data_IF_789754630138
#
_entry.id   IF_789754630138
#
_cell.length_a   1.000
_cell.length_b   1.000
_cell.length_c   1.000
_cell.angle_alpha   90.00
_cell.angle_beta   90.00
_cell.angle_gamma   90.00
#
_symmetry.space_group_name_H-M   'P 1'
#
loop_
_entity.id
_entity.type
_entity.pdbx_description
1 polymer ?
#
# COMPACT_ATOMS: atom_id res chain seq x y z
N UNK A 1 -18.76 -9.98 5.62
CA UNK A 1 -18.85 -9.99 4.98
C UNK A 1 -17.68 -10.31 3.64
N UNK A 2 -16.20 -9.24 3.34
CA UNK A 2 -15.29 -9.76 2.52
C UNK A 2 -14.38 -10.23 2.91
N UNK A 3 -14.26 -10.58 4.07
CA UNK A 3 -13.81 -11.52 4.89
C UNK A 3 -14.15 -12.86 4.57
N UNK A 4 -15.47 -13.41 4.34
CA UNK A 4 -16.08 -14.37 4.34
C UNK A 4 -16.10 -14.95 2.94
N UNK A 5 -15.67 -13.96 1.85
CA UNK A 5 -16.33 -13.79 0.89
C UNK A 5 -14.97 -14.69 0.07
N UNK A 6 -13.50 -13.78 0.82
CA UNK A 6 -12.17 -14.19 0.50
C UNK A 6 -11.96 -15.58 0.80
N UNK A 7 -12.04 -16.00 2.18
CA UNK A 7 -12.25 -17.52 2.45
C UNK A 7 -12.70 -18.64 1.99
N UNK A 8 -14.27 -18.18 1.23
CA UNK A 8 -15.08 -19.26 0.14
C UNK A 8 -14.12 -18.83 -1.38
N UNK A 9 -13.26 -18.39 -1.74
CA UNK A 9 -13.06 -17.85 -3.09
C UNK A 9 -12.13 -19.26 -3.10
N UNK A 10 -12.71 -20.48 -3.90
CA UNK A 10 -12.12 -21.42 -4.15
C UNK A 10 -11.47 -21.85 -5.40
N UNK A 11 -12.05 -21.15 -7.08
CA UNK A 11 -11.75 -21.64 -8.11
C UNK A 11 -12.17 -19.58 -8.37
N UNK A 12 -11.56 -19.59 -9.79
CA UNK A 12 -11.52 -18.23 -10.27
C UNK A 12 -12.82 -17.77 -10.58
N UNK A 13 -13.77 -18.70 -10.53
CA UNK A 13 -15.20 -18.77 -10.52
C UNK A 13 -15.66 -17.66 -9.31
N UNK A 14 -15.91 -18.16 -8.74
CA UNK A 14 -15.65 -17.34 -7.33
C UNK A 14 -15.47 -15.75 -7.15
N UNK A 15 -14.19 -15.41 -7.78
CA UNK A 15 -13.96 -13.98 -7.92
C UNK A 15 -15.52 -13.40 -8.38
N UNK A 16 -16.27 -13.50 -8.77
CA UNK A 16 -17.66 -12.96 -9.68
C UNK A 16 -18.37 -12.04 -8.14
N UNK A 17 -18.50 -13.11 -7.21
CA UNK A 17 -18.94 -13.11 -5.94
C UNK A 17 -18.03 -11.90 -5.18
N UNK A 18 -16.82 -12.17 -5.25
CA UNK A 18 -16.05 -10.99 -4.75
C UNK A 18 -16.28 -9.82 -4.91
N UNK A 19 -15.95 -9.77 -6.26
CA UNK A 19 -16.33 -8.20 -6.76
C UNK A 19 -17.42 -7.66 -7.21
N UNK A 20 -18.42 -8.68 -7.48
CA UNK A 20 -19.95 -8.58 -7.02
C UNK A 20 -20.10 -7.34 -5.81
N UNK A 21 -19.61 -8.24 -4.71
CA UNK A 21 -19.86 -7.68 -3.32
C UNK A 21 -18.83 -5.74 -3.35
N UNK A 22 -17.88 -5.87 -3.84
CA UNK A 22 -17.25 -4.50 -4.51
C UNK A 22 -17.69 -3.48 -4.99
N UNK A 23 -19.24 -3.93 -5.81
CA UNK A 23 -20.15 -2.71 -6.63
C UNK A 23 -19.85 -3.25 -7.76
N UNK A 24 -19.59 -4.21 -8.52
CA UNK A 24 -18.75 -4.45 -10.13
C UNK A 24 -20.21 -5.21 -10.61
N UNK A 25 -20.46 -4.99 -11.49
CA UNK A 25 -21.19 -5.96 -12.29
C UNK A 25 -20.69 -7.45 -12.52
N UNK A 26 -21.08 -8.38 -12.35
CA UNK A 26 -20.67 -9.59 -12.16
C UNK A 26 -20.62 -10.35 -13.72
N UNK A 27 -19.43 -11.04 -14.28
CA UNK A 27 -19.79 -11.56 -15.41
C UNK A 27 -19.13 -12.73 -15.64
N UNK A 28 -19.37 -13.54 -16.67
CA UNK A 28 -18.51 -14.84 -16.81
C UNK A 28 -18.30 -14.87 -18.58
N UNK A 29 -17.06 -14.77 -18.91
CA UNK A 29 -17.05 -14.82 -20.20
C UNK A 29 -15.63 -15.66 -20.53
N UNK A 30 -15.35 -16.91 -20.69
CA UNK A 30 -14.09 -17.58 -20.97
C UNK A 30 -13.47 -16.68 -21.92
N UNK A 31 -12.04 -16.57 -21.67
CA UNK A 31 -11.11 -16.06 -22.98
C UNK A 31 -10.03 -17.11 -23.01
N UNK A 32 -9.57 -17.23 -23.86
CA UNK A 32 -8.57 -18.59 -24.14
C UNK A 32 -7.19 -17.70 -23.95
N UNK A 33 -6.30 -18.42 -23.01
CA UNK A 33 -5.12 -18.14 -22.97
C UNK A 33 -4.17 -17.96 -23.31
N UNK A 34 -3.37 -18.95 -24.50
CA UNK A 34 -3.23 -18.66 -25.42
C UNK A 34 -2.99 -17.60 -26.09
N UNK A 35 -4.55 -16.91 -26.92
CA UNK A 35 -4.59 -15.96 -27.83
C UNK A 35 -4.68 -14.96 -27.22
N UNK A 36 -5.04 -14.47 -25.81
CA UNK A 36 -5.27 -13.24 -25.18
C UNK A 36 -3.90 -12.97 -24.48
N UNK A 37 -3.18 -13.98 -23.77
CA UNK A 37 -1.55 -13.66 -22.87
C UNK A 37 -0.32 -13.31 -23.92
N UNK A 38 -0.54 -14.25 -24.82
CA UNK A 38 0.17 -14.51 -25.68
C UNK A 38 0.73 -16.02 -25.61
N UNK A 39 1.04 -17.17 -26.41
CA UNK A 39 1.12 -18.70 -26.33
C UNK A 39 2.29 -18.88 -25.43
N UNK A 40 3.58 -18.56 -25.76
CA UNK A 40 4.98 -17.92 -24.70
C UNK A 40 4.39 -17.86 -23.33
N UNK A 41 3.49 -17.03 -23.03
CA UNK A 41 3.36 -15.66 -21.60
C UNK A 41 2.50 -17.05 -21.09
N UNK A 42 1.21 -17.73 -21.99
CA UNK A 42 0.29 -18.92 -20.82
C UNK A 42 0.79 -19.91 -20.62
N UNK A 43 2.14 -20.00 -21.65
CA UNK A 43 2.76 -21.58 -21.37
C UNK A 43 3.63 -21.50 -19.68
N UNK A 44 4.61 -20.19 -20.03
CA UNK A 44 5.72 -19.64 -19.26
C UNK A 44 5.14 -19.79 -17.81
N UNK A 45 4.04 -18.91 -17.53
CA UNK A 45 3.61 -18.80 -16.24
C UNK A 45 2.40 -20.13 -16.15
N UNK A 46 1.82 -21.13 -17.02
CA UNK A 46 1.16 -22.39 -16.52
C UNK A 46 -0.26 -22.21 -16.71
N UNK A 47 -0.79 -21.14 -17.73
CA UNK A 47 -2.14 -20.50 -17.03
C UNK A 47 -3.32 -21.53 -17.72
N UNK A 48 -4.01 -22.23 -17.15
CA UNK A 48 -5.20 -23.07 -17.23
C UNK A 48 -6.09 -22.72 -17.82
N UNK A 49 -6.47 -21.97 -16.72
CA UNK A 49 -8.32 -20.72 -17.79
C UNK A 49 -7.97 -19.35 -17.29
N UNK A 50 -8.88 -18.81 -18.19
CA UNK A 50 -9.04 -17.15 -17.52
C UNK A 50 -10.50 -17.08 -18.67
N UNK A 51 -10.80 -16.02 -17.39
CA UNK A 51 -12.02 -14.91 -17.86
C UNK A 51 -12.23 -14.11 -17.53
N UNK A 52 -13.16 -13.09 -17.85
CA UNK A 52 -13.58 -12.13 -17.40
C UNK A 52 -14.70 -11.95 -16.23
N UNK A 53 -14.09 -11.78 -15.11
CA UNK A 53 -15.05 -12.35 -14.23
C UNK A 53 -16.10 -10.88 -13.66
N UNK A 54 -15.91 -9.79 -14.21
CA UNK A 54 -16.36 -8.74 -13.54
C UNK A 54 -16.28 -7.21 -14.73
N UNK A 55 -16.97 -6.29 -14.56
CA UNK A 55 -17.26 -5.18 -15.17
C UNK A 55 -17.75 -3.84 -14.65
N UNK A 56 -17.18 -3.11 -15.05
CA UNK A 56 -17.62 -1.24 -14.27
C UNK A 56 -17.58 -0.75 -15.18
N UNK A 57 -18.58 -0.18 -16.20
CA UNK A 57 -18.20 0.32 -17.64
C UNK A 57 -17.38 -0.14 -18.68
N UNK A 58 -15.89 0.76 -18.73
CA UNK A 58 -15.45 0.51 -19.54
C UNK A 58 -13.65 -0.84 -19.00
N UNK A 59 -14.13 -0.78 -17.42
CA UNK A 59 -12.88 -1.35 -16.50
C UNK A 59 -13.32 -2.85 -16.76
N UNK A 60 -12.37 -3.73 -16.47
CA UNK A 60 -12.67 -5.05 -17.07
C UNK A 60 -12.05 -5.87 -15.88
N UNK A 61 -12.26 -7.21 -15.50
CA UNK A 61 -11.34 -7.45 -14.33
C UNK A 61 -11.26 -8.96 -15.02
N UNK A 62 -10.00 -9.49 -15.15
CA UNK A 62 -9.79 -10.94 -15.38
C UNK A 62 -9.39 -11.50 -14.18
N UNK A 63 -9.79 -12.90 -14.06
CA UNK A 63 -9.78 -13.81 -13.41
C UNK A 63 -9.09 -14.95 -14.26
N UNK A 64 -7.87 -15.45 -13.60
CA UNK A 64 -6.68 -16.77 -14.12
C UNK A 64 -6.20 -17.93 -13.01
N UNK A 65 -6.83 -18.89 -13.56
CA UNK A 65 -6.13 -19.94 -12.67
C UNK A 65 -4.81 -20.48 -13.87
N UNK A 66 -3.41 -20.65 -12.51
CA UNK A 66 -2.40 -20.57 -13.06
C UNK A 66 -1.46 -21.29 -12.34
N UNK A 67 -0.53 -21.87 -12.72
CA UNK A 67 0.94 -22.57 -11.78
C UNK A 67 2.00 -21.67 -11.02
N UNK A 68 1.98 -20.68 -12.04
CA UNK A 68 2.82 -19.49 -11.48
C UNK A 68 1.65 -18.19 -11.37
N UNK A 69 0.46 -17.82 -10.10
CA UNK A 69 0.21 -16.98 -10.51
C UNK A 69 0.57 -15.35 -10.71
N UNK A 70 1.80 -15.26 -10.12
CA UNK A 70 2.43 -13.67 -9.91
C UNK A 70 3.07 -13.13 -11.29
N UNK A 71 3.45 -14.19 -11.87
CA UNK A 71 3.80 -14.28 -13.31
C UNK A 71 2.73 -14.10 -14.50
N UNK A 72 1.82 -15.03 -14.08
CA UNK A 72 0.13 -15.14 -15.14
C UNK A 72 0.04 -13.25 -15.13
N UNK A 73 -0.59 -12.62 -13.81
CA UNK A 73 -0.91 -11.45 -13.50
C UNK A 73 -0.39 -10.53 -13.93
N UNK A 74 0.88 -10.68 -13.94
CA UNK A 74 2.02 -9.87 -14.55
C UNK A 74 1.94 -9.62 -15.84
N UNK A 75 2.25 -10.62 -16.93
CA UNK A 75 1.97 -10.54 -18.24
C UNK A 75 0.47 -10.22 -18.57
N UNK A 76 -0.14 -10.92 -17.89
CA UNK A 76 -1.80 -9.94 -18.21
C UNK A 76 -1.76 -8.25 -18.02
N UNK A 77 -0.74 -7.75 -17.09
CA UNK A 77 -1.17 -5.87 -16.62
C UNK A 77 -0.03 -5.54 -17.61
N UNK A 78 1.07 -6.31 -18.46
CA UNK A 78 1.50 -5.76 -19.30
C UNK A 78 0.83 -6.04 -20.65
N UNK A 79 0.36 -6.83 -21.11
CA UNK A 79 -0.59 -7.26 -22.07
C UNK A 79 -1.95 -5.96 -21.82
N UNK A 80 -2.25 -5.79 -21.03
CA UNK A 80 -3.28 -4.98 -20.71
C UNK A 80 -2.74 -3.37 -20.56
N UNK A 81 -1.79 -3.27 -20.40
CA UNK A 81 -0.87 -1.61 -20.93
C UNK A 81 -0.39 -1.24 -22.09
N UNK A 82 -0.25 -2.75 -23.13
CA UNK A 82 0.66 -2.12 -24.16
C UNK A 82 -1.08 -1.81 -25.25
N UNK A 83 -2.08 -2.66 -24.81
CA UNK A 83 -3.35 -2.07 -25.05
C UNK A 83 -3.97 -1.10 -25.09
N UNK A 84 -3.73 -0.42 -23.87
CA UNK A 84 -4.14 1.07 -23.18
C UNK A 84 -5.84 0.35 -22.44
N UNK A 85 -6.04 -1.03 -22.29
CA UNK A 85 -6.69 -1.49 -21.41
C UNK A 85 -6.87 -1.28 -20.01
N UNK A 86 -8.02 -0.83 -19.39
CA UNK A 86 -8.47 -0.30 -18.04
C UNK A 86 -9.02 -1.88 -18.08
N UNK A 87 -7.56 -2.33 -16.76
CA UNK A 87 -8.51 -3.66 -16.14
C UNK A 87 -7.84 -4.01 -15.33
N UNK A 88 -8.01 -4.97 -14.29
CA UNK A 88 -7.17 -5.62 -12.89
C UNK A 88 -7.15 -7.02 -13.62
N UNK A 89 -6.10 -7.79 -13.24
CA UNK A 89 -5.70 -9.29 -13.55
C UNK A 89 -5.85 -9.62 -12.30
N UNK A 90 -6.52 -11.12 -12.02
CA UNK A 90 -6.19 -11.30 -10.37
C UNK A 90 -5.85 -12.99 -10.78
N UNK A 91 -5.01 -13.56 -9.82
CA UNK A 91 -5.06 -14.97 -9.97
C UNK A 91 -5.24 -15.72 -8.41
N UNK A 92 -5.84 -16.53 -8.65
CA UNK A 92 -5.81 -17.54 -7.23
C UNK A 92 -4.18 -18.57 -7.48
N UNK A 93 -3.66 -18.24 -5.99
CA UNK A 93 -2.33 -19.25 -6.08
C UNK A 93 -3.02 -20.91 -5.10
N UNK A 94 -2.55 -21.84 -6.05
CA UNK A 94 -2.42 -22.84 -5.41
C UNK A 94 -2.04 -23.67 -3.44
N UNK A 95 -0.75 -22.45 -3.90
CA UNK A 95 0.27 -22.93 -2.55
C UNK A 95 -0.63 -22.78 -1.03
N UNK A 96 -0.36 -21.39 -0.40
CA UNK A 96 -1.11 -21.16 0.70
C UNK A 96 -1.87 -20.33 -0.36
N UNK A 97 -3.43 -20.27 -0.10
CA UNK A 97 -4.43 -19.58 -0.70
C UNK A 97 -4.02 -17.90 -0.92
N UNK A 98 -3.83 -18.01 -2.13
CA UNK A 98 -3.53 -16.19 -2.11
C UNK A 98 -4.15 -16.33 -3.58
N UNK A 99 -4.73 -14.63 -3.15
CA UNK A 99 -5.65 -13.99 -4.47
C UNK A 99 -4.73 -12.94 -4.69
N UNK A 100 -3.70 -13.29 -6.32
CA UNK A 100 -2.41 -12.06 -6.20
C UNK A 100 -3.50 -11.03 -7.32
N UNK A 101 -3.50 -9.60 -7.36
CA UNK A 101 -4.32 -8.81 -8.12
C UNK A 101 -3.14 -7.97 -8.92
N UNK A 102 -3.27 -8.05 -10.29
CA UNK A 102 -2.08 -6.67 -11.05
C UNK A 102 -2.87 -5.94 -11.92
N UNK A 103 -2.48 -4.78 -12.03
CA UNK A 103 -2.67 -3.29 -13.00
C UNK A 103 -1.69 -2.77 -13.43
N UNK A 104 -2.23 -2.08 -14.25
CA UNK A 104 -0.80 -0.99 -14.62
C UNK A 104 -1.00 0.53 -14.64
N UNK A 105 -0.25 1.33 -14.31
CA UNK A 105 -0.19 3.16 -14.45
C UNK A 105 0.63 3.19 -15.33
N UNK A 106 -0.01 4.07 -16.31
CA UNK A 106 0.88 4.81 -17.10
C UNK A 106 1.72 6.21 -16.44
N UNK A 107 3.24 5.81 -16.61
CA UNK A 107 3.88 6.55 -16.63
C UNK A 107 4.06 7.60 -16.91
N UNK A 108 4.32 9.17 -16.11
CA UNK A 108 4.39 10.34 -17.13
C UNK A 108 6.25 10.27 -17.48
N UNK A 109 6.20 10.63 -18.38
CA UNK A 109 7.80 10.97 -18.74
C UNK A 109 8.05 12.01 -17.91
N UNK A 110 9.00 11.30 -17.76
CA UNK A 110 10.51 11.91 -16.42
C UNK A 110 11.07 13.26 -16.90
N UNK A 111 10.30 14.25 -16.21
CA UNK A 111 10.92 15.20 -16.56
C UNK A 111 12.59 15.39 -15.79
N UNK A 112 13.33 14.29 -16.33
CA UNK A 112 14.89 14.18 -16.01
C UNK A 112 15.51 14.30 -17.25
N UNK A 113 16.40 15.18 -17.41
CA UNK A 113 16.99 15.94 -18.66
C UNK A 113 17.85 15.38 -19.20
N UNK A 114 17.31 15.38 -20.73
CA UNK A 114 18.88 15.34 -21.52
C UNK A 114 19.04 13.84 -21.95
N UNK A 115 18.93 13.92 -23.86
CA UNK A 115 19.29 12.61 -24.12
C UNK A 115 18.34 12.25 -25.13
N UNK A 116 18.19 12.35 -26.41
CA UNK A 116 17.32 11.63 -27.35
C UNK A 116 17.25 10.45 -27.41
N UNK A 117 15.77 10.03 -27.74
CA UNK A 117 15.38 8.75 -28.14
C UNK A 117 14.00 8.35 -27.98
N UNK A 118 13.09 8.29 -28.97
CA UNK A 118 11.50 8.08 -28.69
C UNK A 118 11.45 6.69 -27.78
N UNK A 119 10.88 7.22 -26.24
CA UNK A 119 10.58 5.65 -25.91
C UNK A 119 9.40 6.72 -24.98
N UNK A 120 8.27 5.91 -25.36
CA UNK A 120 7.16 6.50 -23.97
C UNK A 120 7.69 5.31 -22.91
N UNK A 121 7.81 6.19 -21.85
CA UNK A 121 7.53 5.30 -20.52
C UNK A 121 7.03 4.37 -19.96
N UNK A 122 7.85 3.01 -19.68
CA UNK A 122 7.61 1.50 -19.74
C UNK A 122 6.28 1.82 -18.71
N UNK A 123 4.79 1.30 -19.21
CA UNK A 123 3.80 0.97 -18.08
C UNK A 123 4.54 0.56 -17.23
N UNK A 124 4.35 0.70 -15.55
CA UNK A 124 4.87 -0.24 -14.43
C UNK A 124 3.37 -0.68 -13.85
N UNK A 125 3.86 -1.94 -14.05
CA UNK A 125 3.09 -3.00 -13.39
C UNK A 125 2.95 -3.21 -11.38
N UNK A 126 1.65 -2.64 -10.77
CA UNK A 126 1.65 -2.51 -9.90
C UNK A 126 0.94 -4.15 -9.86
N UNK A 127 1.08 -4.89 -8.20
CA UNK A 127 1.40 -5.91 -7.41
C UNK A 127 0.59 -6.30 -6.35
N UNK A 128 -0.54 -6.91 -6.29
CA UNK A 128 -0.87 -6.99 -4.36
C UNK A 128 -1.05 -8.56 -4.06
N UNK A 129 -0.61 -8.83 -2.89
CA UNK A 129 -1.37 -10.38 -2.29
C UNK A 129 -1.94 -10.53 -1.45
N UNK A 130 -3.05 -11.01 -1.80
CA UNK A 130 -4.16 -10.97 -0.70
C UNK A 130 -4.18 -12.74 -0.08
N UNK A 131 -3.74 -12.72 1.45
CA UNK A 131 -4.16 -14.15 1.65
C UNK A 131 -5.38 -14.50 2.26
N UNK A 132 -6.25 -15.81 1.24
CA UNK A 132 -7.40 -16.00 1.37
C UNK A 132 -8.04 -16.17 2.73
N UNK A 133 -7.47 -17.26 3.71
CA UNK A 133 -8.02 -17.25 5.07
C UNK A 133 -8.04 -16.51 6.14
N UNK A 134 -6.47 -16.00 5.89
CA UNK A 134 -6.58 -15.06 7.30
C UNK A 134 -6.06 -13.50 6.81
N UNK A 135 -6.57 -12.56 5.77
CA UNK A 135 -6.34 -11.43 5.09
C UNK A 135 -5.82 -10.38 6.13
N UNK A 136 -5.02 -9.74 6.75
CA UNK A 136 -4.63 -8.76 7.29
C UNK A 136 -5.63 -7.44 6.81
N UNK A 137 -5.94 -6.32 8.39
CA UNK A 137 -6.92 -5.49 7.73
C UNK A 137 -6.08 -4.81 6.66
N UNK A 138 -5.29 -4.54 6.02
CA UNK A 138 -3.94 -3.52 5.26
C UNK A 138 -4.43 -4.39 3.87
N UNK A 139 -4.73 -5.50 3.80
CA UNK A 139 -5.12 -6.16 2.50
C UNK A 139 -6.70 -6.20 1.97
N UNK A 140 -7.92 -6.00 3.52
CA UNK A 140 -8.86 -5.85 3.55
C UNK A 140 -9.24 -4.47 2.74
N UNK A 141 -8.58 -3.25 3.48
CA UNK A 141 -8.72 -2.00 2.87
C UNK A 141 -7.97 -1.63 1.37
N UNK A 142 -6.99 -2.72 0.72
CA UNK A 142 -7.08 -2.38 -0.32
C UNK A 142 -7.85 -3.33 -0.79
N UNK A 143 -8.58 -4.23 -0.69
CA UNK A 143 -9.88 -4.81 -1.89
C UNK A 143 -10.53 -3.86 -1.50
N UNK A 144 -11.03 -2.79 -0.83
CA UNK A 144 -12.05 -2.21 -0.56
C UNK A 144 -12.14 -0.80 -1.48
N UNK A 145 -10.43 -0.33 -1.26
CA UNK A 145 -10.25 0.47 -2.50
C UNK A 145 -10.20 0.05 -3.71
N UNK A 146 -10.75 -0.93 -3.90
CA UNK A 146 -11.18 -1.62 -5.51
C UNK A 146 -12.83 -0.93 -5.91
N UNK A 147 -13.51 -0.75 -4.95
CA UNK A 147 -14.94 -0.95 -4.96
C UNK A 147 -14.96 0.40 -5.75
N UNK A 148 -16.00 0.42 -7.03
CA UNK A 148 -15.94 2.26 -7.52
C UNK A 148 -16.98 2.71 -7.29
N UNK A 149 -16.99 4.24 -6.89
CA UNK A 149 -17.27 5.28 -6.47
C UNK A 149 -18.43 5.45 -7.26
N UNK A 150 -19.53 6.18 -6.94
CA UNK A 150 -20.88 6.85 -7.50
C UNK A 150 -20.29 7.77 -8.57
N UNK A 151 -20.83 7.36 -10.26
CA UNK A 151 -19.99 8.38 -10.67
C UNK A 151 -19.07 8.53 -11.13
N UNK A 152 -18.07 7.59 -11.03
CA UNK A 152 -16.51 7.38 -11.44
C UNK A 152 -16.72 6.63 -12.74
N UNK A 153 -15.22 7.87 -13.43
CA UNK A 153 -15.01 7.19 -14.66
C UNK A 153 -14.37 5.84 -14.29
N UNK A 154 -13.80 4.92 -15.58
CA UNK A 154 -13.16 3.89 -15.68
C UNK A 154 -11.52 4.42 -15.48
N UNK A 155 -11.40 5.16 -15.51
CA UNK A 155 -9.87 6.14 -15.83
C UNK A 155 -9.70 6.15 -14.60
N UNK A 156 -10.37 7.00 -13.21
CA UNK A 156 -10.33 7.13 -11.84
C UNK A 156 -10.15 5.95 -11.09
N UNK A 157 -11.22 5.34 -11.73
CA UNK A 157 -10.96 3.62 -10.80
C UNK A 157 -9.70 2.85 -10.95
N UNK A 158 -9.10 2.96 -12.42
CA UNK A 158 -7.57 2.26 -13.07
C UNK A 158 -6.70 3.43 -11.99
N UNK A 159 -6.98 4.48 -12.02
CA UNK A 159 -5.38 5.18 -11.34
C UNK A 159 -5.76 4.82 -9.82
N UNK A 160 -6.97 5.25 -8.96
CA UNK A 160 -7.28 4.41 -7.70
C UNK A 160 -6.55 3.02 -7.17
N UNK A 161 -7.43 2.06 -8.14
CA UNK A 161 -6.42 0.49 -7.53
C UNK A 161 -5.45 0.12 -7.86
N UNK A 162 -4.87 0.91 -9.24
CA UNK A 162 -3.04 1.65 -9.70
C UNK A 162 -2.09 1.86 -8.37
N UNK A 163 -2.68 2.78 -7.62
CA UNK A 163 -2.60 3.14 -6.25
C UNK A 163 -2.49 2.49 -5.06
N UNK A 164 -3.83 1.59 -5.07
CA UNK A 164 -4.08 0.77 -3.83
C UNK A 164 -2.96 -0.36 -3.77
N UNK A 165 -2.99 -0.95 -4.93
CA UNK A 165 -1.93 -1.72 -5.83
C UNK A 165 -0.08 -1.42 -5.38
N UNK A 166 0.11 -0.24 -5.52
CA UNK A 166 1.03 0.02 -4.81
C UNK A 166 1.80 0.26 -3.31
N UNK A 167 0.36 0.22 -2.79
CA UNK A 167 0.54 0.80 -1.41
C UNK A 167 0.78 -0.95 -0.55
N UNK A 168 0.76 -1.86 -1.34
CA UNK A 168 1.21 -3.50 -0.59
C UNK A 168 2.62 -3.60 -0.70
N UNK A 169 3.49 -2.39 -1.44
CA UNK A 169 4.80 -2.67 -1.32
C UNK A 169 5.21 -2.48 -0.36
N UNK A 170 4.82 -2.59 1.17
CA UNK A 170 5.28 -2.26 1.81
C UNK A 170 5.35 -2.78 3.49
N UNK A 171 5.66 -4.69 2.71
CA UNK A 171 5.67 -5.58 4.06
C UNK A 171 6.71 -6.02 3.85
N UNK A 172 7.70 -6.90 2.74
CA UNK A 172 9.13 -7.32 3.04
C UNK A 172 9.92 -6.56 2.87
N UNK A 173 10.09 -5.42 1.72
CA UNK A 173 11.09 -4.51 1.94
C UNK A 173 11.16 -3.34 2.97
N UNK A 174 9.75 -3.12 3.51
CA UNK A 174 9.56 -2.34 4.60
C UNK A 174 9.89 -3.07 6.40
N UNK A 175 9.52 -4.33 6.31
CA UNK A 175 10.21 -5.09 7.39
C UNK A 175 11.52 -5.36 7.23
N UNK A 176 12.21 -5.65 6.23
CA UNK A 176 13.60 -5.67 6.36
C UNK A 176 14.48 -4.13 6.40
N UNK A 177 13.53 -3.33 5.70
CA UNK A 177 14.35 -1.69 6.25
C UNK A 177 14.14 -1.54 7.42
N UNK A 178 12.72 -1.62 7.96
CA UNK A 178 12.75 -1.34 9.80
C UNK A 178 13.73 -1.97 10.47
N UNK A 179 13.68 -3.16 10.45
CA UNK A 179 14.80 -4.10 11.20
C UNK A 179 16.17 -3.51 11.33
N UNK A 180 16.27 -3.25 9.85
CA UNK A 180 18.18 -2.58 9.71
C UNK A 180 17.90 -1.28 10.29
N UNK A 181 17.25 -0.52 9.86
CA UNK A 181 16.82 1.21 10.81
C UNK A 181 17.29 0.39 12.45
N UNK A 182 16.24 -0.26 13.56
CA UNK A 182 16.02 -0.36 14.03
C UNK A 182 17.33 -1.16 14.83
N UNK A 183 18.10 -1.91 14.84
CA UNK A 183 19.32 -2.33 14.76
C UNK A 183 20.73 -1.55 15.14
N UNK A 184 20.68 -0.67 14.08
CA UNK A 184 21.70 0.72 14.02
C UNK A 184 21.00 2.11 14.98
N UNK A 185 20.29 1.99 15.06
CA UNK A 185 19.80 2.90 15.75
C UNK A 185 19.87 2.32 18.07
N UNK A 186 19.01 1.20 18.17
CA UNK A 186 19.86 0.26 19.11
C UNK A 186 21.36 0.28 19.45
N UNK A 187 22.09 0.16 18.46
CA UNK A 187 23.62 0.11 18.16
C UNK A 187 24.38 1.81 18.12
N UNK A 188 23.47 2.85 17.99
CA UNK A 188 23.51 4.17 17.90
C UNK A 188 23.12 4.75 19.71
N UNK A 189 23.16 3.87 20.07
CA UNK A 189 22.33 4.82 21.84
C UNK A 189 22.95 4.78 22.63
N UNK A 190 23.66 5.89 22.99
CA UNK A 190 25.09 5.61 24.14
C UNK A 190 24.28 5.73 25.39
N UNK A 191 23.09 5.03 25.63
CA UNK A 191 22.44 5.03 27.10
C UNK A 191 21.04 3.92 26.39
N UNK A 192 20.66 3.37 27.65
CA UNK A 192 20.85 2.75 28.68
C UNK A 192 21.99 2.03 28.51
N UNK A 193 23.03 1.52 29.09
CA UNK A 193 24.22 0.44 29.45
C UNK A 193 23.58 -0.88 28.40
N UNK A 194 22.38 -1.16 29.05
CA UNK A 194 21.52 -2.74 28.78
C UNK A 194 21.63 -2.50 26.83
N UNK A 195 21.88 -3.41 26.43
CA UNK A 195 21.56 -3.50 24.92
C UNK A 195 19.96 -3.65 24.57
N UNK A 196 19.29 -4.72 25.95
CA UNK A 196 17.62 -4.74 25.56
C UNK A 196 16.92 -3.44 25.79
N UNK A 197 17.21 -2.90 26.80
CA UNK A 197 17.04 -1.51 26.82
C UNK A 197 16.77 -0.55 25.81
N UNK A 198 18.38 -0.11 25.17
CA UNK A 198 18.25 0.29 24.02
C UNK A 198 17.51 0.23 23.03
N UNK A 199 17.39 -1.21 22.69
CA UNK A 199 16.23 -2.17 21.56
C UNK A 199 14.81 -1.68 22.07
N UNK A 200 14.42 -1.79 23.62
CA UNK A 200 13.19 -1.06 23.42
C UNK A 200 12.78 0.16 22.97
N UNK A 201 14.09 0.91 23.56
CA UNK A 201 13.72 3.06 23.17
C UNK A 201 13.36 2.51 22.50
N UNK A 202 14.73 2.12 21.09
CA UNK A 202 14.44 2.17 19.39
C UNK A 202 13.30 2.03 19.09
N UNK A 203 12.68 0.83 19.09
CA UNK A 203 11.41 0.17 18.71
C UNK A 203 9.91 1.65 19.22
N UNK A 204 10.08 1.98 20.30
CA UNK A 204 8.96 2.34 20.92
C UNK A 204 9.35 3.80 20.32
N UNK A 205 10.10 4.04 19.54
CA UNK A 205 10.83 5.66 18.61
C UNK A 205 10.34 5.91 17.40
N UNK A 206 10.26 4.01 16.96
CA UNK A 206 10.30 3.93 15.59
C UNK A 206 8.85 3.40 15.24
N UNK A 207 8.05 2.79 16.40
CA UNK A 207 7.00 2.58 15.89
C UNK A 207 6.13 4.17 16.60
N UNK A 208 6.24 5.11 17.32
CA UNK A 208 6.03 6.63 17.24
C UNK A 208 6.26 6.70 15.70
N UNK A 209 6.92 6.81 15.41
CA UNK A 209 7.50 7.87 13.73
C UNK A 209 6.79 6.49 13.06
N UNK A 210 6.39 5.54 13.00
CA UNK A 210 5.66 5.12 11.96
C UNK A 210 4.48 5.28 12.25
N UNK A 211 3.64 5.54 13.61
CA UNK A 211 2.02 5.90 13.85
C UNK A 211 1.83 7.12 13.43
N UNK A 212 2.70 8.25 13.45
CA UNK A 212 2.70 9.08 13.06
C UNK A 212 2.74 9.56 11.32
N UNK A 213 2.92 8.68 10.57
CA UNK A 213 3.08 8.45 9.31
C UNK A 213 1.29 8.08 8.83
N UNK A 214 0.82 7.25 9.53
CA UNK A 214 -0.88 7.13 9.51
C UNK A 214 -1.52 8.13 10.27
N UNK A 215 -0.95 9.16 11.14
CA UNK A 215 -1.75 10.28 11.47
C UNK A 215 -1.69 11.16 10.55
N UNK A 216 -0.39 11.34 9.73
CA UNK A 216 -0.52 12.53 9.02
C UNK A 216 -1.32 12.16 7.38
N UNK A 217 -1.23 11.13 7.42
CA UNK A 217 -1.96 10.74 6.19
C UNK A 217 -3.47 10.56 5.75
N UNK A 218 -3.89 10.86 7.42
CA UNK A 218 -5.52 11.41 7.39
C UNK A 218 -5.32 12.59 7.26
N UNK A 219 -4.49 13.54 7.40
CA UNK A 219 -4.26 14.86 7.61
C UNK A 219 -4.17 15.52 8.98
N UNK A 220 -4.34 14.55 9.55
CA UNK A 220 -4.48 15.21 10.75
C UNK A 220 -3.22 16.24 11.42
N UNK A 221 -2.30 15.90 11.17
CA UNK A 221 -0.74 17.08 11.58
C UNK A 221 -0.88 17.92 10.93
N UNK A 222 -1.92 19.18 11.27
CA UNK A 222 -1.73 20.37 10.89
C UNK A 222 -2.34 20.63 8.97
N UNK A 223 -3.44 19.47 8.85
CA UNK A 223 -3.55 19.52 7.02
C UNK A 223 -2.85 18.67 6.61
N UNK A 224 -1.50 18.32 6.92
CA UNK A 224 -0.45 18.57 5.84
C UNK A 224 0.23 17.08 5.85
N UNK A 225 0.29 16.36 4.95
CA UNK A 225 0.01 14.92 4.75
C UNK A 225 1.67 14.37 4.41
N UNK A 226 2.63 15.07 4.46
CA UNK A 226 3.95 15.26 4.45
C UNK A 226 4.99 16.21 5.54
N UNK A 227 3.91 16.65 6.61
CA UNK A 227 4.45 16.98 8.26
C UNK A 227 5.70 16.84 8.30
N UNK A 228 5.75 15.27 8.82
CA UNK A 228 6.86 15.37 9.62
C UNK A 228 8.07 15.11 8.71
N UNK A 229 8.36 14.98 7.56
CA UNK A 229 9.63 15.52 6.61
C UNK A 229 9.42 16.80 6.30
N UNK A 230 8.33 17.82 6.19
CA UNK A 230 8.47 19.26 6.27
C UNK A 230 9.07 19.83 8.02
N UNK A 231 8.85 19.13 8.73
CA UNK A 231 9.48 19.74 9.99
C UNK A 231 10.65 19.07 10.03
N UNK A 232 10.96 18.10 9.51
CA UNK A 232 12.75 17.49 9.34
C UNK A 232 13.40 18.56 8.85
N UNK A 233 13.21 18.61 7.45
CA UNK A 233 13.41 19.61 6.62
C UNK A 233 13.72 21.12 7.21
N UNK A 234 13.24 21.44 7.68
CA UNK A 234 13.21 22.48 8.76
C UNK A 234 13.86 22.60 9.68
N UNK A 235 14.15 21.31 10.88
CA UNK A 235 14.97 21.14 11.47
C UNK A 235 16.63 20.85 11.18
N UNK A 236 16.78 20.43 10.22
CA UNK A 236 18.34 20.42 9.12
C UNK A 236 18.39 21.87 8.96
N UNK A 237 17.51 22.18 8.07
CA UNK A 237 17.63 23.53 6.99
C UNK A 237 18.19 24.63 8.89
N UNK A 238 17.79 24.29 9.43
CA UNK A 238 17.72 25.52 11.24
C UNK A 238 19.10 25.09 12.01
N UNK A 239 19.53 23.94 11.68
CA UNK A 239 20.49 23.49 12.57
C UNK A 239 20.25 22.81 13.47
N UNK A 240 18.86 22.93 13.88
CA UNK A 240 18.32 21.95 15.25
C UNK A 240 18.07 20.31 15.33
N UNK A 241 17.86 20.48 16.67
CA UNK A 241 17.46 18.50 16.46
C UNK A 241 16.19 18.28 16.89
N UNK A 242 16.02 17.91 15.41
CA UNK A 242 14.68 17.22 15.55
C UNK A 242 14.04 16.58 16.47
N UNK A 243 14.55 15.58 17.13
CA UNK A 243 14.35 14.80 18.34
C UNK A 243 13.81 15.79 19.60
N UNK A 244 14.10 16.45 19.99
CA UNK A 244 14.47 17.51 20.96
C UNK A 244 13.22 18.53 20.55
N UNK A 245 13.41 18.80 19.43
CA UNK A 245 12.53 20.44 18.83
C UNK A 245 11.39 20.09 18.58
N UNK A 246 11.13 18.98 17.99
CA UNK A 246 9.88 18.43 17.05
C UNK A 246 9.17 16.63 17.26
N UNK A 247 10.44 15.67 17.55
CA UNK A 247 9.84 14.63 17.68
C UNK A 247 9.41 14.89 19.75
N UNK A 248 10.03 15.22 20.35
CA UNK A 248 9.38 14.84 21.56
C UNK A 248 7.86 15.91 21.93
N UNK A 249 8.26 16.38 21.63
CA UNK A 249 7.23 17.80 22.28
C UNK A 249 5.70 17.48 21.20
N UNK A 250 5.80 16.69 19.96
CA UNK A 250 4.62 16.40 19.01
C UNK A 250 4.13 14.91 20.35
N UNK A 251 5.17 13.80 20.46
CA UNK A 251 4.67 12.93 20.94
C UNK A 251 4.22 13.07 22.53
N UNK A 252 5.18 14.17 23.28
CA UNK A 252 4.32 14.15 24.76
C UNK A 252 4.16 15.54 25.06
N UNK A 253 4.01 16.58 24.29
CA UNK A 253 3.55 17.92 24.67
C UNK A 253 2.13 17.97 24.08
N UNK A 254 2.02 17.77 22.55
CA UNK A 254 0.67 17.89 21.64
C UNK A 254 -0.09 16.38 21.61
N UNK A 255 0.20 15.40 21.22
CA UNK A 255 -0.75 14.33 20.83
C UNK A 255 -0.98 13.49 22.24
N UNK A 256 -0.18 13.44 23.23
CA UNK A 256 -0.03 13.17 24.37
C UNK A 256 -1.52 13.66 25.80
N UNK A 257 -1.64 15.43 25.14
CA UNK A 257 -1.91 16.18 25.97
C UNK A 257 -3.69 16.96 25.23
N UNK A 258 -3.99 17.29 25.72
CA UNK A 258 -5.59 18.24 25.32
C UNK A 258 -5.02 19.71 25.13
N UNK A 259 -5.75 20.21 23.84
CA UNK A 259 -5.37 21.24 23.39
C UNK A 259 -5.11 22.57 24.22
N UNK A 260 -5.87 22.50 25.70
CA UNK A 260 -6.27 23.23 26.98
C UNK A 260 -4.83 23.28 27.78
N UNK A 261 -4.26 22.44 27.93
CA UNK A 261 -2.94 22.13 28.67
C UNK A 261 -1.33 22.26 27.98
N UNK A 262 -1.70 22.02 26.47
CA UNK A 262 -0.03 22.20 25.64
C UNK A 262 0.18 23.53 26.02
N UNK A 263 2.16 23.34 26.33
CA UNK A 263 2.87 24.38 26.15
C UNK A 263 2.70 25.32 24.76
N UNK A 264 3.46 26.29 25.25
CA UNK A 264 3.35 27.10 23.98
C UNK A 264 4.60 26.52 22.49
N UNK A 265 5.04 25.86 22.90
CA UNK A 265 6.00 24.98 22.06
C UNK A 265 5.21 24.06 21.60
N UNK A 266 4.05 23.20 22.01
CA UNK A 266 3.03 22.19 21.78
C UNK A 266 2.30 22.78 20.77
N UNK A 267 1.85 23.97 21.15
CA UNK A 267 1.27 24.85 20.06
C UNK A 267 1.62 25.18 19.14
N UNK A 268 2.99 25.91 18.94
CA UNK A 268 3.29 26.31 18.19
C UNK A 268 3.90 25.05 16.84
N UNK A 269 3.49 23.96 16.67
CA UNK A 269 3.57 22.34 15.94
C UNK A 269 2.41 22.47 15.07
N UNK A 270 1.37 23.51 15.88
CA UNK A 270 -0.02 23.61 14.56
C UNK A 270 -1.04 22.81 15.21
N UNK A 271 -2.27 22.45 14.36
CA UNK A 271 -3.34 21.91 14.67
C UNK A 271 -3.45 20.35 14.40
N UNK A 272 -2.63 20.22 16.30
CA UNK A 272 -2.81 18.51 16.42
C UNK A 272 -3.98 18.02 17.52
N UNK A 273 -4.24 16.30 16.76
CA UNK A 273 -5.25 16.21 17.43
C UNK A 273 -5.05 15.70 18.95
N UNK A 274 -5.72 15.50 20.23
CA UNK A 274 -5.24 14.59 21.09
C UNK A 274 -6.04 13.10 21.50
N UNK A 275 -4.45 12.35 21.34
CA UNK A 275 -4.92 10.27 21.31
C UNK A 275 -4.60 9.70 22.36
N UNK A 276 -4.50 10.30 23.24
CA UNK A 276 -5.20 9.71 24.97
C UNK A 276 -3.63 8.34 25.07
N UNK A 277 -2.56 9.20 25.17
CA UNK A 277 -1.77 7.91 26.37
C UNK A 277 -1.55 6.67 26.46
N UNK A 278 -1.29 5.81 24.93
CA UNK A 278 -0.72 4.77 25.04
C UNK A 278 0.49 5.09 24.08
N UNK A 279 0.88 5.18 23.24
CA UNK A 279 1.86 4.95 22.31
C UNK A 279 2.94 6.27 22.77
N UNK A 280 1.82 7.33 23.43
CA UNK A 280 2.85 8.52 23.05
C UNK A 280 3.17 8.97 24.64
N UNK A 281 2.79 8.16 25.43
CA UNK A 281 3.46 8.60 27.04
C UNK A 281 5.26 8.23 27.22
N UNK A 282 5.64 9.16 27.86
CA UNK A 282 6.92 8.80 28.34
C UNK A 282 7.64 7.38 28.82
N UNK A 283 8.49 7.02 27.74
CA UNK A 283 8.68 5.25 28.47
C UNK A 283 9.88 5.39 29.24
N UNK A 284 8.98 4.81 30.55
CA UNK A 284 9.89 4.47 31.56
C UNK A 284 10.92 3.16 31.46
N UNK A 285 12.13 3.85 31.59
CA UNK A 285 13.32 2.83 31.38
C UNK A 285 14.29 3.66 32.97
#
# INVERSE_FOLDING_TARGET
>A
MLRELLARTEQIDDLRHLFGALGFHAAWEPVPPGPWLGPAQAEAAGVMRAALVARHAAFRVFAIEARDPERAVRAAAQRLAAQAERGLACALGSGPRRLVCASWRATARGSGGGGGGGGGGSPAVRLATIPLERPPGGALDTLERFSPLAGETSLALSLRIGEALASEGVTPRFFKAFRATLERLTDRLGAPRSRTERHTLALTALTRVLFLYFVQAKGWLDGDRRYLIHRFDESVATRRHFHRQVFDPLCFGALNRPAAGRSGVARALGRLPFLNGGLFEPTAL
#
